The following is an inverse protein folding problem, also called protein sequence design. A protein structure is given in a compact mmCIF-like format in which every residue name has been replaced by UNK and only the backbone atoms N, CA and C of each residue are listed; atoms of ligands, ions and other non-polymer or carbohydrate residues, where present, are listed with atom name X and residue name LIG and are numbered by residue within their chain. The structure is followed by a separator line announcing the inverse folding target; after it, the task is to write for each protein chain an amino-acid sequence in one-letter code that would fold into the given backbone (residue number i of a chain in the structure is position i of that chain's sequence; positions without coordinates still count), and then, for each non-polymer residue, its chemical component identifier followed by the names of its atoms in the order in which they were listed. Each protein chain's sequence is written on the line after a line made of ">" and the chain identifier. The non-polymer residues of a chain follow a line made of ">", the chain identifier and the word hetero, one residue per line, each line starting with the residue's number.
data_IF_222514995777
#
_entry.id   IF_222514995777
#
_cell.length_a   1.000
_cell.length_b   1.000
_cell.length_c   1.000
_cell.angle_alpha   90.00
_cell.angle_beta   90.00
_cell.angle_gamma   90.00
#
_symmetry.space_group_name_H-M   'P 1'
#
loop_
_entity.id
_entity.type
_entity.pdbx_description
1 polymer ?
#
# COMPACT_ATOMS: atom_id res chain seq x y z
N UNK A 1 40.80 10.98 -3.35
CA UNK A 1 39.86 9.96 -2.46
C UNK A 1 38.84 10.49 -1.51
N UNK A 2 38.20 10.09 -0.90
CA UNK A 2 36.77 10.62 -0.70
C UNK A 2 37.33 10.88 0.78
N UNK A 3 36.60 12.09 1.10
CA UNK A 3 36.71 12.35 2.44
C UNK A 3 36.45 11.41 3.69
N UNK A 4 35.81 10.35 3.62
CA UNK A 4 35.75 9.64 4.95
C UNK A 4 36.92 8.97 4.64
N UNK A 5 37.48 8.47 3.35
CA UNK A 5 38.54 7.69 3.62
C UNK A 5 39.62 8.26 4.14
N UNK A 6 39.97 9.64 4.27
CA UNK A 6 40.91 10.50 4.33
C UNK A 6 40.71 10.48 5.72
N UNK A 7 39.86 10.34 6.30
CA UNK A 7 39.34 10.98 8.21
C UNK A 7 39.33 9.22 8.73
N UNK A 8 39.65 8.08 8.20
CA UNK A 8 39.71 7.04 8.71
C UNK A 8 40.98 6.97 9.14
N UNK A 9 42.00 7.10 7.72
CA UNK A 9 43.15 7.12 8.09
C UNK A 9 43.95 7.98 8.82
N UNK A 10 43.49 9.54 9.13
CA UNK A 10 43.83 10.03 9.69
C UNK A 10 43.37 9.85 11.65
N UNK A 11 42.05 9.24 11.61
CA UNK A 11 41.73 8.96 13.04
C UNK A 11 41.35 10.21 13.59
N UNK A 12 40.42 11.13 12.77
CA UNK A 12 40.65 12.33 13.04
C UNK A 12 38.96 12.73 12.40
N UNK A 13 38.55 13.72 12.77
CA UNK A 13 37.30 14.30 12.16
C UNK A 13 37.66 15.33 10.91
N UNK A 14 37.09 14.69 9.86
CA UNK A 14 37.78 15.18 8.49
C UNK A 14 36.24 16.14 8.28
N UNK A 15 36.11 17.37 8.56
CA UNK A 15 34.56 17.96 7.59
C UNK A 15 33.26 17.29 8.16
N UNK A 16 33.17 16.65 9.44
CA UNK A 16 32.17 16.04 9.64
C UNK A 16 31.93 14.63 9.47
N UNK A 17 33.12 13.94 8.85
CA UNK A 17 33.44 12.67 8.78
C UNK A 17 34.35 12.03 9.75
N UNK A 18 33.97 11.20 10.27
CA UNK A 18 35.08 10.33 11.56
C UNK A 18 35.22 9.47 10.51
N UNK A 19 35.46 8.58 9.56
CA UNK A 19 35.77 7.59 8.48
C UNK A 19 35.13 6.82 7.48
N UNK A 20 34.84 5.80 6.96
CA UNK A 20 34.03 5.56 6.15
C UNK A 20 32.72 4.15 7.18
N UNK A 21 31.48 5.05 6.71
CA UNK A 21 30.79 3.91 7.05
C UNK A 21 30.82 2.27 6.14
N UNK A 22 30.23 1.71 7.71
CA UNK A 22 29.83 0.52 7.47
C UNK A 22 29.36 0.17 6.35
N UNK A 23 28.04 1.30 6.06
CA UNK A 23 27.25 1.16 4.92
C UNK A 23 28.24 0.91 3.23
N UNK A 24 29.28 1.68 3.63
CA UNK A 24 30.35 1.92 2.19
C UNK A 24 30.45 0.81 1.60
N UNK A 25 30.86 -0.05 2.42
CA UNK A 25 31.20 -2.04 1.94
C UNK A 25 29.91 -2.78 1.97
N UNK A 26 29.03 -2.67 2.02
CA UNK A 26 27.72 -2.79 1.89
C UNK A 26 26.63 -1.98 0.35
N UNK A 27 27.51 -2.01 -0.60
CA UNK A 27 27.23 -1.21 -1.77
C UNK A 27 26.75 -2.45 -2.77
N UNK A 28 27.19 -3.91 -2.76
CA UNK A 28 26.64 -4.95 -3.27
C UNK A 28 25.44 -5.81 -3.03
N UNK A 29 24.82 -4.66 -2.15
CA UNK A 29 23.06 -5.79 -2.02
C UNK A 29 22.57 -5.19 -3.08
N UNK A 30 21.69 -6.29 -3.94
CA UNK A 30 21.26 -6.43 -4.93
C UNK A 30 20.07 -5.49 -4.25
N UNK A 31 19.55 -3.89 -4.63
CA UNK A 31 18.43 -3.23 -3.63
C UNK A 31 17.30 -3.18 -3.95
N UNK A 32 16.66 -3.54 -5.09
CA UNK A 32 15.18 -4.56 -5.27
C UNK A 32 14.65 -5.24 -4.02
N UNK A 33 16.25 -6.22 -3.71
CA UNK A 33 15.68 -7.49 -2.32
C UNK A 33 15.74 -6.59 -1.21
N UNK A 34 16.85 -5.30 -1.17
CA UNK A 34 16.70 -4.93 0.35
C UNK A 34 15.64 -3.83 0.76
N UNK A 35 15.03 -3.22 -0.09
CA UNK A 35 13.83 -2.68 0.11
C UNK A 35 12.62 -3.69 1.19
N UNK A 36 12.77 -2.86 2.22
CA UNK A 36 11.77 -3.94 2.84
C UNK A 36 10.60 -3.42 2.64
N UNK A 37 10.39 -4.54 1.70
CA UNK A 37 8.37 -4.07 1.29
C UNK A 37 7.62 -4.84 2.03
N UNK A 38 6.89 -3.89 3.24
CA UNK A 38 6.09 -4.23 4.12
C UNK A 38 4.97 -4.12 3.46
N UNK A 39 3.93 -4.80 3.53
CA UNK A 39 2.33 -4.72 3.03
C UNK A 39 1.73 -3.58 3.64
N UNK A 40 2.12 -3.24 5.34
CA UNK A 40 1.38 -2.09 6.18
C UNK A 40 1.60 -1.06 5.58
N UNK A 41 2.97 -0.37 5.51
CA UNK A 41 3.52 0.84 4.80
C UNK A 41 3.08 0.72 3.42
N UNK A 42 3.35 -0.14 2.42
CA UNK A 42 3.18 0.37 0.95
C UNK A 42 2.08 -0.14 0.64
N UNK A 43 1.04 -1.02 0.93
CA UNK A 43 -0.22 -1.49 0.43
C UNK A 43 -1.37 -0.55 1.04
N UNK A 44 -1.45 -0.73 2.95
CA UNK A 44 -2.41 0.06 3.54
C UNK A 44 -2.40 1.40 3.29
N UNK A 45 -0.56 1.95 3.84
CA UNK A 45 -0.73 3.71 4.65
C UNK A 45 -0.69 4.24 3.45
N UNK A 46 0.17 3.72 2.42
CA UNK A 46 0.58 5.12 1.44
C UNK A 46 -0.95 4.66 0.42
N UNK A 47 -0.88 3.61 -0.75
CA UNK A 47 -0.76 2.83 -1.73
C UNK A 47 -3.07 2.75 -1.52
N UNK A 48 -3.29 2.04 -0.87
CA UNK A 48 -4.48 1.88 -0.65
C UNK A 48 -5.25 3.89 0.32
N UNK A 49 -4.48 4.16 1.12
CA UNK A 49 -5.16 5.21 1.46
C UNK A 49 -5.07 6.56 0.70
N UNK A 50 -4.43 6.96 0.04
CA UNK A 50 -4.10 7.58 -1.14
C UNK A 50 -5.62 6.84 -2.22
N UNK A 51 -5.41 6.29 -2.52
CA UNK A 51 -6.72 5.85 -3.71
C UNK A 51 -7.80 6.08 -2.91
N UNK A 52 -8.15 5.55 -1.25
CA UNK A 52 -9.34 5.60 -0.99
C UNK A 52 -9.84 7.32 -0.61
N UNK A 53 -8.69 8.07 -0.22
CA UNK A 53 -8.45 9.74 -0.11
C UNK A 53 -9.19 10.19 -1.00
N UNK A 54 -8.60 9.57 -2.55
CA UNK A 54 -8.93 10.34 -3.62
C UNK A 54 -10.54 10.09 -3.95
N UNK A 55 -10.99 8.89 -3.92
CA UNK A 55 -12.17 8.11 -3.79
C UNK A 55 -13.23 9.10 -3.51
N UNK A 56 -13.20 9.37 -1.97
CA UNK A 56 -13.48 10.16 -1.10
C UNK A 56 -13.38 11.23 -1.39
N UNK A 57 -12.65 12.10 -1.83
CA UNK A 57 -12.75 14.03 -2.12
C UNK A 57 -13.41 13.67 -4.05
N UNK A 58 -14.02 12.80 -4.54
CA UNK A 58 -14.58 12.81 -5.87
C UNK A 58 -16.30 12.63 -5.49
N UNK A 59 -16.47 12.02 -4.07
CA UNK A 59 -17.81 12.17 -3.41
C UNK A 59 -18.45 14.11 -3.32
N UNK A 60 -20.11 14.09 -3.10
CA UNK A 60 -20.28 15.50 -2.69
C UNK A 60 -19.92 15.47 -0.96
N UNK A 61 -19.49 16.62 -0.86
CA UNK A 61 -19.17 17.35 0.58
C UNK A 61 -21.18 16.33 1.43
N UNK A 62 -21.81 16.54 0.99
CA UNK A 62 -23.26 15.98 1.82
C UNK A 62 -23.68 14.30 2.27
N UNK A 63 -22.79 13.87 0.87
CA UNK A 63 -22.79 12.09 0.93
C UNK A 63 -21.45 11.94 1.84
N UNK A 64 -20.44 12.41 1.60
CA UNK A 64 -19.25 12.09 2.42
C UNK A 64 -20.18 12.11 3.96
N UNK A 65 -20.92 12.80 4.56
CA UNK A 65 -21.23 13.35 5.62
C UNK A 65 -21.66 11.81 6.07
N UNK A 66 -22.55 11.52 5.27
CA UNK A 66 -23.68 10.55 5.14
C UNK A 66 -22.79 8.88 5.16
N UNK A 67 -21.94 9.06 3.87
CA UNK A 67 -20.91 7.99 3.84
C UNK A 67 -19.97 7.57 5.54
N UNK A 68 -19.24 8.72 5.85
CA UNK A 68 -18.75 8.90 7.49
C UNK A 68 -19.71 7.96 8.69
N UNK A 69 -20.55 8.45 8.17
CA UNK A 69 -21.91 7.99 8.91
C UNK A 69 -21.96 6.49 8.85
N UNK A 70 -22.13 5.93 7.55
CA UNK A 70 -22.47 4.73 7.49
C UNK A 70 -21.15 3.43 7.95
N UNK A 71 -20.36 4.05 7.52
CA UNK A 71 -18.91 3.76 7.94
C UNK A 71 -18.82 3.47 9.99
N UNK A 72 -18.99 4.58 10.12
CA UNK A 72 -19.02 4.92 12.05
C UNK A 72 -19.63 3.14 12.57
N UNK A 73 -21.12 3.32 11.84
CA UNK A 73 -22.39 2.38 12.15
C UNK A 73 -22.35 1.22 11.49
N UNK A 74 -20.85 0.65 10.37
CA UNK A 74 -21.05 -0.74 9.98
C UNK A 74 -20.59 -1.59 10.73
N UNK A 75 -21.47 -2.84 10.57
CA UNK A 75 -21.17 -4.16 11.78
C UNK A 75 -19.97 -4.57 11.01
N UNK A 76 -18.60 -4.87 11.55
CA UNK A 76 -17.42 -5.87 11.55
C UNK A 76 -17.62 -6.85 12.55
N UNK A 77 -16.55 -7.76 12.06
CA UNK A 77 -16.91 -9.32 12.70
C UNK A 77 -16.65 -9.23 14.43
N UNK A 78 -16.88 -9.50 14.95
CA UNK A 78 -16.96 -9.72 16.72
C UNK A 78 -15.51 -9.83 16.86
N UNK A 79 -14.70 -10.30 16.13
CA UNK A 79 -12.96 -10.62 16.46
C UNK A 79 -12.42 -8.91 16.24
N UNK A 80 -13.20 -8.54 15.55
CA UNK A 80 -12.69 -6.75 15.10
C UNK A 80 -12.52 -6.06 16.25
N UNK A 81 -11.64 -5.43 17.04
CA UNK A 81 -11.19 -5.08 18.51
C UNK A 81 -11.47 -3.53 18.30
N UNK A 82 -11.83 -2.83 16.69
CA UNK A 82 -12.00 -1.63 16.60
C UNK A 82 -13.25 -0.93 15.52
N UNK A 83 -13.94 -0.44 16.17
CA UNK A 83 -15.03 0.21 15.23
C UNK A 83 -14.27 1.06 14.21
N UNK A 84 -14.47 1.29 13.07
CA UNK A 84 -14.16 2.29 11.81
C UNK A 84 -14.60 3.49 11.90
N UNK A 85 -13.53 4.52 11.63
CA UNK A 85 -13.54 6.36 11.71
C UNK A 85 -14.26 6.29 11.02
N UNK A 86 -14.50 7.50 10.55
CA UNK A 86 -14.97 8.73 9.24
C UNK A 86 -13.28 8.83 8.46
N UNK A 87 -13.40 8.90 7.21
CA UNK A 87 -12.51 8.75 6.03
C UNK A 87 -11.13 9.97 6.63
N UNK A 88 -12.25 11.18 6.51
CA UNK A 88 -11.88 12.44 6.90
C UNK A 88 -10.84 12.74 7.85
N UNK A 89 -10.77 11.97 9.14
CA UNK A 89 -10.07 11.43 9.88
C UNK A 89 -8.41 11.13 9.78
N UNK A 90 -7.65 12.01 9.87
CA UNK A 90 -6.35 12.17 9.16
C UNK A 90 -5.32 11.32 9.73
N UNK A 91 -5.66 10.50 10.73
CA UNK A 91 -5.02 9.28 11.37
C UNK A 91 -5.58 8.13 11.04
N UNK A 92 -5.34 7.71 9.97
CA UNK A 92 -6.23 6.31 9.82
C UNK A 92 -4.85 5.19 9.91
N UNK A 93 -4.83 4.18 10.78
CA UNK A 93 -3.96 2.90 11.32
C UNK A 93 -4.15 1.96 10.10
N UNK A 94 -3.31 1.51 9.68
CA UNK A 94 -2.71 0.40 8.59
C UNK A 94 -4.35 -0.51 9.12
N UNK A 95 -4.35 -1.31 10.62
CA UNK A 95 -5.16 -2.02 10.86
C UNK A 95 -6.89 -1.76 10.27
N UNK A 96 -6.95 -0.58 10.21
CA UNK A 96 -8.05 0.36 10.00
C UNK A 96 -8.34 0.52 8.52
N UNK A 97 -7.42 0.90 8.33
CA UNK A 97 -7.41 0.41 6.59
C UNK A 97 -7.79 -0.51 5.86
N UNK A 98 -6.82 -1.43 6.52
CA UNK A 98 -7.47 -3.45 6.28
C UNK A 98 -8.59 -3.80 6.34
N UNK A 99 -9.38 -3.38 7.41
CA UNK A 99 -11.05 -3.47 7.70
C UNK A 99 -11.41 -2.80 6.81
N UNK A 100 -11.03 -1.34 6.37
CA UNK A 100 -11.63 -0.25 5.18
C UNK A 100 -11.51 -1.23 3.95
N UNK A 101 -10.44 -1.57 3.44
CA UNK A 101 -10.08 -2.38 2.19
C UNK A 101 -10.87 -4.03 2.22
N UNK A 102 -10.84 -4.39 3.02
CA UNK A 102 -11.74 -5.87 2.45
C UNK A 102 -13.11 -5.79 2.76
N UNK A 103 -13.88 -4.79 4.22
CA UNK A 103 -15.13 -5.13 4.41
C UNK A 103 -15.68 -4.01 4.22
N UNK A 104 -14.96 -3.20 4.59
CA UNK A 104 -15.77 -1.26 4.60
C UNK A 104 -15.92 -0.60 3.24
N UNK A 105 -15.25 -0.72 2.02
CA UNK A 105 -14.84 -0.06 1.09
C UNK A 105 -16.22 0.08 0.27
N UNK A 106 -16.43 -1.68 -0.38
CA UNK A 106 -17.14 -1.68 -1.10
C UNK A 106 -18.43 -1.43 -1.20
N UNK A 107 -18.95 -2.20 0.10
CA UNK A 107 -20.42 -1.72 0.61
C UNK A 107 -20.82 -0.48 0.72
N UNK A 108 -20.09 0.37 1.66
CA UNK A 108 -20.42 1.82 1.75
C UNK A 108 -19.91 2.92 0.68
N UNK A 109 -19.08 2.17 -0.53
CA UNK A 109 -18.68 3.35 -1.44
C UNK A 109 -19.54 3.33 -2.85
N UNK A 110 -20.19 1.71 -3.14
CA UNK A 110 -20.48 1.62 -4.36
C UNK A 110 -21.62 2.45 -5.06
N UNK A 111 -22.65 3.16 -4.36
CA UNK A 111 -23.43 3.82 -4.30
C UNK A 111 -22.92 5.55 -4.96
N UNK A 112 -21.97 6.04 -4.05
CA UNK A 112 -21.40 7.33 -4.39
C UNK A 112 -20.36 7.46 -5.56
N UNK A 113 -20.13 6.11 -5.83
CA UNK A 113 -18.69 6.87 -7.05
C UNK A 113 -19.03 5.81 -8.19
N UNK A 114 -18.39 6.17 -9.67
CA UNK A 114 -18.84 5.29 -10.98
C UNK A 114 -18.42 4.08 -10.51
N UNK A 115 -19.12 3.02 -11.40
CA UNK A 115 -18.87 2.00 -11.47
C UNK A 115 -17.71 1.36 -11.82
N UNK A 116 -17.20 1.86 -12.68
CA UNK A 116 -16.27 1.78 -13.51
C UNK A 116 -14.53 1.43 -12.54
N UNK A 117 -15.15 3.18 -11.50
CA UNK A 117 -13.82 3.42 -10.50
C UNK A 117 -14.33 1.80 -9.13
N UNK A 118 -15.62 1.80 -8.73
CA UNK A 118 -15.36 0.35 -8.05
C UNK A 118 -15.24 -0.45 -9.02
N UNK A 119 -14.82 -1.12 -9.90
CA UNK A 119 -14.69 -2.27 -10.36
C UNK A 119 -13.39 -2.09 -10.45
N UNK A 120 -12.69 -0.84 -10.93
CA UNK A 120 -10.88 -0.71 -11.08
C UNK A 120 -10.42 -1.17 -9.79
N UNK A 121 -10.90 -0.61 -8.42
CA UNK A 121 -10.53 -0.85 -7.18
C UNK A 121 -10.96 -2.04 -6.50
N UNK A 122 -11.35 -3.01 -6.76
CA UNK A 122 -11.65 -4.19 -6.95
C UNK A 122 -10.72 -5.35 -7.21
N UNK A 123 -9.96 -5.01 -8.51
CA UNK A 123 -9.08 -5.72 -8.88
C UNK A 123 -8.15 -5.30 -7.98
N UNK A 124 -7.48 -4.37 -7.44
CA UNK A 124 -7.02 -4.44 -6.28
C UNK A 124 -6.80 -4.92 -5.26
N UNK A 125 -8.40 -4.76 -4.47
CA UNK A 125 -8.61 -5.45 -3.17
C UNK A 125 -8.62 -7.18 -3.09
N UNK A 126 -9.04 -7.86 -4.99
CA UNK A 126 -9.07 -9.25 -5.25
C UNK A 126 -7.50 -9.55 -5.03
N UNK A 127 -6.45 -8.68 -5.45
CA UNK A 127 -5.26 -9.05 -5.91
C UNK A 127 -4.43 -9.41 -4.79
N UNK A 128 -4.62 -8.24 -3.33
CA UNK A 128 -3.72 -8.01 -2.31
C UNK A 128 -4.86 -9.15 -1.45
N UNK A 129 -6.14 -9.35 -1.22
CA UNK A 129 -6.46 -10.62 -1.11
C UNK A 129 -6.55 -11.72 -0.79
N UNK A 130 -5.88 -12.19 -2.57
CA UNK A 130 -5.44 -13.51 -3.00
C UNK A 130 -3.81 -13.64 -2.46
N UNK A 131 -3.05 -12.76 -2.21
CA UNK A 131 -1.60 -12.67 -1.77
C UNK A 131 -1.34 -12.94 0.02
N UNK A 132 -2.72 -12.66 0.71
CA UNK A 132 -2.77 -12.21 2.34
C UNK A 132 -3.79 -13.60 2.73
N UNK A 133 -4.04 -14.41 1.53
CA UNK A 133 -5.23 -15.31 2.21
C UNK A 133 -4.51 -16.54 2.14
N UNK A 134 -5.42 -18.06 2.52
CA UNK A 134 -5.06 -19.10 2.08
C UNK A 134 -5.17 -19.38 0.55
N UNK A 135 -4.05 -20.43 0.20
CA UNK A 135 -4.20 -20.87 -1.64
C UNK A 135 -5.86 -20.53 -2.03
N UNK A 136 -6.61 -20.19 -2.02
CA UNK A 136 -7.45 -20.01 -2.99
C UNK A 136 -7.44 -20.99 -4.13
N UNK A 137 -6.35 -20.97 -4.91
CA UNK A 137 -6.18 -21.61 -6.40
C UNK A 137 -4.65 -22.13 -6.50
N UNK A 138 -4.59 -22.85 -5.24
CA UNK A 138 -3.25 -23.84 -4.94
C UNK A 138 -1.99 -22.76 -5.31
N UNK A 139 -1.62 -23.05 -6.08
CA UNK A 139 -0.15 -22.93 -6.90
C UNK A 139 -0.35 -21.32 -7.90
N UNK A 140 -1.59 -21.08 -8.47
CA UNK A 140 -2.13 -19.95 -9.32
C UNK A 140 -2.26 -19.11 -8.82
N UNK A 141 -2.64 -18.94 -7.14
CA UNK A 141 -2.75 -18.24 -6.68
C UNK A 141 -1.84 -16.62 -6.84
N UNK A 142 -0.74 -16.55 -6.68
CA UNK A 142 0.49 -16.23 -7.03
C UNK A 142 0.42 -15.27 -8.58
N UNK A 143 0.23 -16.13 -9.64
CA UNK A 143 -0.34 -15.79 -10.78
C UNK A 143 -0.93 -14.87 -11.43
N UNK A 144 -2.67 -15.62 -10.54
CA UNK A 144 -3.78 -14.36 -11.08
C UNK A 144 -3.84 -13.45 -10.09
N UNK A 145 -3.28 -13.09 -8.76
CA UNK A 145 -2.90 -12.35 -7.93
C UNK A 145 -2.14 -11.12 -8.74
N UNK A 146 -1.00 -11.55 -9.64
CA UNK A 146 -0.34 -10.80 -10.37
C UNK A 146 -0.99 -9.90 -11.65
N UNK A 147 -1.80 -11.34 -12.22
CA UNK A 147 -2.47 -10.24 -13.17
C UNK A 147 -3.67 -9.48 -13.02
N UNK A 148 -4.02 -9.64 -11.79
CA UNK A 148 -5.21 -8.49 -11.10
C UNK A 148 -4.45 -7.50 -11.56
N UNK A 149 -3.23 -7.38 -10.46
CA UNK A 149 -2.39 -6.15 -10.23
C UNK A 149 -2.08 -5.38 -11.73
N UNK A 150 -1.34 -6.26 -12.63
CA UNK A 150 -1.03 -5.86 -13.89
C UNK A 150 -2.43 -4.91 -14.50
N UNK A 151 -3.52 -5.78 -14.57
CA UNK A 151 -4.49 -5.19 -15.04
C UNK A 151 -5.32 -3.76 -14.53
N UNK A 152 -5.18 -3.92 -12.95
CA UNK A 152 -5.37 -2.67 -12.14
C UNK A 152 -3.84 -1.51 -12.22
N UNK A 153 -3.06 -1.76 -13.11
CA UNK A 153 -2.00 -1.08 -12.75
C UNK A 153 -2.11 -0.14 -14.51
N UNK A 154 -2.58 -1.07 -15.56
CA UNK A 154 -2.78 -0.74 -17.35
C UNK A 154 -3.84 0.94 -16.99
N UNK A 155 -4.93 0.78 -15.86
CA UNK A 155 -5.80 1.71 -15.99
C UNK A 155 -5.35 2.76 -14.98
N UNK A 156 -4.67 2.54 -14.28
CA UNK A 156 -4.52 3.28 -12.62
C UNK A 156 -4.29 5.14 -13.18
N UNK A 157 -3.85 5.21 -14.39
CA UNK A 157 -3.81 6.45 -14.29
C UNK A 157 -4.88 7.40 -15.12
N UNK A 158 -5.67 6.48 -15.78
CA UNK A 158 -7.32 6.94 -16.16
C UNK A 158 -7.83 7.09 -14.87
N UNK A 159 -7.82 6.37 -13.46
CA UNK A 159 -8.98 6.51 -12.56
C UNK A 159 -8.02 7.95 -11.44
N UNK A 160 -6.71 7.58 -11.57
CA UNK A 160 -5.98 8.06 -10.24
C UNK A 160 -5.02 9.01 -10.39
N UNK A 161 -5.49 10.05 -11.91
CA UNK A 161 -4.57 10.90 -12.12
C UNK A 161 -3.63 10.86 -11.12
N UNK A 162 -1.86 11.28 -11.14
CA UNK A 162 -0.77 12.00 -10.10
C UNK A 162 -0.72 10.99 -8.61
N UNK A 163 -1.52 10.03 -8.69
CA UNK A 163 -1.17 8.70 -7.86
C UNK A 163 0.09 7.78 -8.31
N UNK A 164 0.58 7.74 -9.67
CA UNK A 164 1.30 7.06 -10.04
C UNK A 164 2.97 7.16 -8.99
N UNK A 165 3.23 6.35 -8.45
CA UNK A 165 4.34 6.34 -7.40
C UNK A 165 4.80 5.51 -7.58
N UNK A 166 6.47 5.89 -6.58
CA UNK A 166 7.38 4.54 -6.55
C UNK A 166 6.74 3.26 -5.87
N UNK A 167 5.42 3.34 -5.18
CA UNK A 167 4.45 2.49 -3.71
C UNK A 167 3.88 1.70 -5.22
N UNK A 168 3.25 2.54 -6.24
CA UNK A 168 2.30 1.50 -6.93
C UNK A 168 3.91 0.30 -7.67
N UNK A 169 4.74 0.61 -8.34
CA UNK A 169 5.70 -0.28 -8.62
C UNK A 169 6.24 -1.14 -7.88
N UNK A 170 6.24 -0.80 -6.87
CA UNK A 170 6.54 -1.90 -5.82
C UNK A 170 5.84 -3.02 -5.48
N UNK A 171 4.54 -3.10 -5.43
CA UNK A 171 3.48 -3.74 -5.54
C UNK A 171 3.79 -5.01 -6.99
N UNK A 172 4.56 -4.68 -7.67
CA UNK A 172 4.88 -6.18 -8.86
C UNK A 172 5.81 -6.68 -8.60
N UNK A 173 6.47 -6.73 -7.51
CA UNK A 173 7.19 -7.66 -7.10
C UNK A 173 6.58 -9.12 -6.07
N UNK A 174 5.57 -8.07 -5.69
CA UNK A 174 4.60 -8.97 -3.98
C UNK A 174 4.42 -10.73 -4.48
N UNK A 175 4.02 -10.17 -5.79
CA UNK A 175 3.60 -11.72 -6.11
C UNK A 175 5.49 -12.61 -5.92
N UNK A 176 6.24 -12.56 -6.52
CA UNK A 176 7.71 -13.08 -6.26
C UNK A 176 7.84 -12.84 -4.91
N UNK A 177 7.30 -12.06 -4.13
CA UNK A 177 7.61 -12.52 -2.54
C UNK A 177 6.99 -13.69 -2.07
N UNK A 178 5.53 -13.35 -2.15
CA UNK A 178 4.38 -14.11 -2.03
C UNK A 178 5.45 -16.17 -2.24
N UNK A 179 6.12 -16.12 -3.37
CA UNK A 179 6.14 -17.55 -3.92
C UNK A 179 7.35 -17.23 -3.22
N UNK A 180 8.40 -16.55 -2.68
CA UNK A 180 9.97 -16.76 -2.12
C UNK A 180 9.27 -16.97 -0.66
N UNK A 181 8.43 -16.53 0.04
CA UNK A 181 8.17 -16.18 1.73
C UNK A 181 7.20 -17.38 2.48
N UNK A 182 6.34 -16.92 1.51
CA UNK A 182 4.93 -17.14 1.62
C UNK A 182 3.54 -16.23 2.39
#
# INVERSE_FOLDING_TARGET
>A
MSESTEAEKAGENIHGHLGTSILHQILDVPLPQSIIMDYMHITLLRHARCVVLQLYASIKPKQRIELDNILRHQRFPHTFNRKMRGIKDTHIKATEMKNLLFYGLLPSFYSYIAIEKVAHITLFICAIRMLHGEKLFGSETGVLAHQLLVAYYKDHTKHYHGLENLVLHLHIHFASQYEKYG
#
